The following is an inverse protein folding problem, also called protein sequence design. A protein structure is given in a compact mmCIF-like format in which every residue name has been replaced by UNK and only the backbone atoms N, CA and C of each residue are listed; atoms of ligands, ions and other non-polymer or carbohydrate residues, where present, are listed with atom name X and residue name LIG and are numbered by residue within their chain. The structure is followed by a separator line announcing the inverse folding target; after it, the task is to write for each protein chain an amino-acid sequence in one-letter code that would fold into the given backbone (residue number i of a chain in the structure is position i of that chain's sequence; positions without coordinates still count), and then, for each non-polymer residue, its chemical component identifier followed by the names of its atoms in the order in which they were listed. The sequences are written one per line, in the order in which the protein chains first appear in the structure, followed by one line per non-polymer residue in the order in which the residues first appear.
data_IF_828291230853
#
_entry.id   IF_828291230853
#
_cell.length_a   1.000
_cell.length_b   1.000
_cell.length_c   1.000
_cell.angle_alpha   90.00
_cell.angle_beta   90.00
_cell.angle_gamma   90.00
#
_symmetry.space_group_name_H-M   'P 1'
#
loop_
_entity.id
_entity.type
_entity.pdbx_description
1 polymer ?
#
# COMPACT_ATOMS: atom_id res chain seq x y z
N UNK A 1 -6.00 -20.38 4.54
CA UNK A 1 -5.38 -19.11 5.25
C UNK A 1 -5.06 -18.55 4.01
N UNK A 2 -5.98 -16.87 4.40
CA UNK A 2 -5.26 -16.20 3.19
C UNK A 2 -3.98 -15.82 3.32
N UNK A 3 -2.81 -16.03 3.18
CA UNK A 3 -1.74 -15.39 3.07
C UNK A 3 -1.43 -13.93 2.48
N UNK A 4 -1.31 -12.91 3.29
CA UNK A 4 -1.51 -11.90 2.42
C UNK A 4 0.15 -11.95 1.93
N UNK A 5 0.57 -10.42 1.22
CA UNK A 5 1.51 -10.80 0.20
C UNK A 5 2.50 -9.63 1.41
N UNK A 6 1.90 -9.22 2.27
CA UNK A 6 2.53 -8.24 3.39
C UNK A 6 1.78 -8.77 4.61
N UNK A 7 2.91 -9.63 5.50
CA UNK A 7 2.74 -9.81 6.74
C UNK A 7 1.96 -8.99 8.10
N UNK A 8 1.26 -9.01 8.27
CA UNK A 8 0.39 -8.14 9.27
C UNK A 8 -0.61 -7.65 8.02
N UNK A 9 -0.51 -7.22 7.21
CA UNK A 9 -1.34 -6.04 6.33
C UNK A 9 -2.93 -7.50 5.79
N UNK A 10 -4.00 -7.05 5.79
CA UNK A 10 -4.97 -7.86 5.17
C UNK A 10 -4.86 -7.80 3.63
N UNK A 11 -5.70 -8.93 2.98
CA UNK A 11 -5.43 -8.83 1.90
C UNK A 11 -6.07 -7.98 0.82
N UNK A 12 -6.74 -7.15 1.48
CA UNK A 12 -7.29 -6.12 0.59
C UNK A 12 -6.20 -4.80 0.19
N UNK A 13 -5.83 -4.58 1.26
CA UNK A 13 -4.68 -3.53 1.25
C UNK A 13 -3.84 -3.65 0.98
N UNK A 14 -2.94 -5.09 1.07
CA UNK A 14 -1.80 -5.66 0.17
C UNK A 14 -2.01 -5.81 -1.10
N UNK A 15 -3.70 -6.38 -1.63
CA UNK A 15 -3.75 -5.95 -3.28
C UNK A 15 -3.36 -4.41 -3.46
N UNK A 16 -4.10 -3.70 -2.77
CA UNK A 16 -3.79 -1.97 -3.48
C UNK A 16 -2.27 -1.28 -3.09
N UNK A 17 -2.04 -2.21 -1.84
CA UNK A 17 0.14 -1.73 -2.45
C UNK A 17 0.57 -2.38 -2.79
N UNK A 18 0.12 -3.81 -3.32
CA UNK A 18 0.89 -4.25 -4.83
C UNK A 18 0.82 -3.35 -5.98
N UNK A 19 -0.28 -2.85 -5.76
CA UNK A 19 -0.73 -2.29 -7.57
C UNK A 19 -0.15 -0.77 -7.23
N UNK A 20 0.10 -0.13 -6.36
CA UNK A 20 0.85 0.99 -6.14
C UNK A 20 2.25 0.55 -6.51
N UNK A 21 2.86 0.13 -6.03
CA UNK A 21 4.12 -0.39 -6.21
C UNK A 21 4.52 -0.86 -7.68
N UNK A 22 3.59 -1.46 -8.09
CA UNK A 22 3.69 -2.04 -9.35
C UNK A 22 3.76 -0.75 -10.60
N UNK A 23 2.47 0.29 -10.65
CA UNK A 23 2.69 1.59 -11.06
C UNK A 23 4.02 2.18 -10.29
N UNK A 24 4.57 2.30 -9.22
CA UNK A 24 5.62 3.26 -8.96
C UNK A 24 4.43 4.23 -8.15
N UNK A 25 3.78 4.46 -8.90
CA UNK A 25 3.18 5.70 -8.27
C UNK A 25 1.49 6.01 -8.66
N UNK A 26 0.61 6.35 -8.34
CA UNK A 26 -0.97 6.51 -8.78
C UNK A 26 -1.23 8.07 -8.91
N UNK A 27 -2.57 8.42 -9.78
CA UNK A 27 -2.73 9.56 -9.79
C UNK A 27 -3.84 8.74 -8.74
N UNK A 28 -4.30 10.48 -7.93
CA UNK A 28 -5.70 10.38 -6.96
C UNK A 28 -6.88 9.46 -7.89
N UNK A 29 -7.16 9.81 -8.59
CA UNK A 29 -8.48 9.30 -9.82
C UNK A 29 -8.28 7.56 -9.26
N UNK A 30 -6.91 6.87 -9.90
CA UNK A 30 -6.61 6.07 -10.36
C UNK A 30 -6.25 5.02 -8.96
N UNK A 31 -5.82 5.35 -8.09
CA UNK A 31 -5.98 5.11 -7.01
C UNK A 31 -7.75 4.97 -6.22
N UNK A 32 -8.33 5.91 -6.19
CA UNK A 32 -9.97 5.79 -5.44
C UNK A 32 -10.44 4.00 -6.71
N UNK A 33 -10.42 4.67 -8.07
CA UNK A 33 -10.74 3.38 -8.27
C UNK A 33 -10.45 1.70 -7.86
N UNK A 34 -9.13 1.97 -7.76
CA UNK A 34 -8.72 0.98 -7.28
C UNK A 34 -8.81 0.50 -5.78
N UNK A 35 -9.08 1.27 -5.00
CA UNK A 35 -9.54 1.30 -4.14
C UNK A 35 -11.13 0.54 -3.18
N UNK A 36 -11.86 1.55 -4.31
CA UNK A 36 -13.25 1.08 -4.37
C UNK A 36 -13.83 -0.18 -5.22
N UNK A 37 -13.15 -1.16 -6.34
CA UNK A 37 -12.81 -2.50 -6.49
C UNK A 37 -12.48 -3.37 -5.81
N UNK A 38 -11.47 -2.71 -5.02
CA UNK A 38 -11.14 -3.66 -3.80
C UNK A 38 -12.35 -3.22 -2.63
N UNK A 39 -13.24 -2.84 -2.95
CA UNK A 39 -14.25 -2.40 -1.58
C UNK A 39 -14.01 -1.86 -0.38
N UNK A 40 -12.62 -1.07 -0.78
CA UNK A 40 -12.50 -0.01 0.72
C UNK A 40 -12.78 0.98 -0.06
N UNK A 41 -12.47 2.30 1.85
CA UNK A 41 -12.62 3.54 1.28
C UNK A 41 -11.47 4.23 1.20
N UNK A 42 -11.56 5.02 -0.02
CA UNK A 42 -9.79 5.28 -0.17
C UNK A 42 -8.87 5.87 0.78
N UNK A 43 -9.67 7.11 1.98
CA UNK A 43 -8.91 7.41 3.11
C UNK A 43 -8.34 6.81 3.84
N UNK A 44 -9.59 5.58 4.43
CA UNK A 44 -9.49 4.83 4.94
C UNK A 44 -8.57 3.94 4.74
N UNK A 45 -8.33 3.70 3.52
CA UNK A 45 -7.13 2.16 3.14
C UNK A 45 -5.31 3.26 3.26
N UNK A 46 -5.54 4.20 3.22
CA UNK A 46 -4.11 5.25 3.03
C UNK A 46 -3.84 5.17 4.65
N UNK A 47 -4.76 5.40 5.59
CA UNK A 47 -4.91 5.86 6.80
C UNK A 47 -4.17 3.73 7.58
N UNK A 48 -4.98 2.93 6.72
CA UNK A 48 -4.63 1.69 7.53
C UNK A 48 -3.13 1.63 7.02
N UNK A 49 -2.94 1.80 5.26
CA UNK A 49 -1.47 1.01 4.90
C UNK A 49 -0.30 2.12 5.62
N UNK A 50 -0.74 2.95 6.09
CA UNK A 50 0.10 4.15 6.77
C UNK A 50 0.79 3.06 8.11
N UNK A 51 -0.56 2.97 8.82
CA UNK A 51 -0.57 1.93 10.43
C UNK A 51 0.54 1.21 10.17
N UNK A 52 -0.23 0.07 8.89
CA UNK A 52 0.84 -1.09 9.02
C UNK A 52 2.35 -0.71 8.65
N UNK A 53 2.40 0.69 7.80
CA UNK A 53 3.44 1.05 7.30
C UNK A 53 4.48 1.48 8.99
N UNK A 54 3.87 2.12 9.62
CA UNK A 54 4.37 2.39 10.99
C UNK A 54 4.86 1.24 11.82
N UNK A 55 3.74 0.44 11.67
CA UNK A 55 4.65 -1.23 12.74
C UNK A 55 5.51 -1.87 12.20
N UNK A 56 5.25 -2.20 10.94
CA UNK A 56 6.74 -2.55 10.37
C UNK A 56 8.21 -1.40 9.81
N UNK A 57 8.11 -0.29 10.15
CA UNK A 57 9.10 0.63 9.55
C UNK A 57 9.33 1.57 10.16
N UNK A 58 8.81 1.83 11.49
CA UNK A 58 8.46 3.28 12.12
C UNK A 58 8.47 4.27 11.65
N UNK A 59 7.59 4.29 10.76
CA UNK A 59 7.02 5.64 9.56
C UNK A 59 5.62 5.62 8.86
N UNK A 60 5.54 6.36 8.13
CA UNK A 60 4.46 6.26 7.37
C UNK A 60 4.92 5.67 5.73
N UNK A 61 3.93 4.99 5.25
CA UNK A 61 4.50 4.38 4.11
C UNK A 61 4.51 5.27 2.57
N UNK A 62 3.03 5.64 2.69
CA UNK A 62 2.54 6.54 1.59
C UNK A 62 2.47 8.21 1.42
N UNK A 63 3.46 8.58 0.64
CA UNK A 63 3.25 10.05 0.49
C UNK A 63 2.19 10.21 -0.18
N UNK A 64 1.37 11.57 0.16
CA UNK A 64 0.37 12.00 -0.51
C UNK A 64 0.53 13.47 -1.48
N UNK A 65 1.57 13.90 -2.21
CA UNK A 65 1.59 15.22 -2.57
C UNK A 65 0.23 15.20 -3.63
N UNK A 66 0.78 15.46 -5.21
CA UNK A 66 -0.22 15.18 -6.28
C UNK A 66 -0.62 13.53 -6.70
N UNK A 67 0.15 12.67 -6.36
CA UNK A 67 0.33 10.81 -6.41
C UNK A 67 0.30 10.42 -5.25
N UNK A 68 0.05 9.37 -5.11
CA UNK A 68 -0.07 8.43 -3.77
C UNK A 68 0.80 7.66 -4.53
N UNK A 69 2.07 7.43 -3.84
CA UNK A 69 3.26 6.83 -4.15
C UNK A 69 3.93 6.08 -2.43
N UNK A 70 4.90 4.79 -2.33
CA UNK A 70 5.29 4.41 -1.73
C UNK A 70 6.49 5.56 -1.37
N UNK A 71 6.97 6.04 0.24
CA UNK A 71 8.32 6.57 0.08
C UNK A 71 9.27 5.80 -0.30
N UNK A 72 10.24 6.53 -0.97
CA UNK A 72 11.15 6.17 -2.34
C UNK A 72 12.10 5.30 -1.65
N UNK A 73 12.43 5.52 0.26
CA UNK A 73 13.50 5.01 0.35
C UNK A 73 13.14 3.53 1.48
N UNK A 74 12.06 3.43 1.12
CA UNK A 74 11.09 1.93 1.40
C UNK A 74 10.93 1.21 0.78
N UNK A 75 10.85 1.72 -0.65
CA UNK A 75 10.45 1.10 -1.81
C UNK A 75 11.63 -0.59 -2.07
N UNK A 76 12.51 -0.69 -1.68
CA UNK A 76 13.20 -1.62 -1.89
C UNK A 76 12.84 -2.65 -1.00
N UNK A 77 12.96 -2.47 0.51
CA UNK A 77 12.05 -3.21 1.56
C UNK A 77 10.93 -3.56 1.44
N UNK A 78 10.26 -3.08 0.88
CA UNK A 78 9.05 -3.41 0.35
C UNK A 78 8.63 -4.24 -0.46
N UNK A 79 9.21 -4.24 -1.77
CA UNK A 79 9.14 -5.13 -2.81
C UNK A 79 10.27 -6.39 -2.39
N UNK A 80 11.21 -6.60 -1.59
CA UNK A 80 11.65 -7.92 -0.64
C UNK A 80 10.34 -8.33 0.04
N UNK A 81 9.76 -7.69 0.97
CA UNK A 81 8.72 -8.12 1.62
C UNK A 81 7.57 -8.96 0.38
N UNK A 82 6.74 -8.06 0.10
CA UNK A 82 6.80 -8.98 -1.17
C UNK A 82 6.67 -10.52 -2.35
N UNK A 83 7.77 -10.55 -2.23
CA UNK A 83 8.26 -11.28 -2.80
C UNK A 83 8.65 -12.85 -2.06
N UNK A 84 8.50 -12.25 -0.50
CA UNK A 84 8.98 -13.50 0.39
C UNK A 84 8.00 -14.24 0.86
N UNK A 85 6.59 -14.06 0.00
CA UNK A 85 5.23 -15.18 -0.31
C UNK A 85 5.56 -16.15 -1.14
#
# INVERSE_FOLDING_TARGET
MSSSRFEGLDARHADLLSAILTAGRLDRDAFEARARDLKLLPGGAIETINEWGFETFDEVLLEEDDDIYPASHLRDRLSALETAT
#
